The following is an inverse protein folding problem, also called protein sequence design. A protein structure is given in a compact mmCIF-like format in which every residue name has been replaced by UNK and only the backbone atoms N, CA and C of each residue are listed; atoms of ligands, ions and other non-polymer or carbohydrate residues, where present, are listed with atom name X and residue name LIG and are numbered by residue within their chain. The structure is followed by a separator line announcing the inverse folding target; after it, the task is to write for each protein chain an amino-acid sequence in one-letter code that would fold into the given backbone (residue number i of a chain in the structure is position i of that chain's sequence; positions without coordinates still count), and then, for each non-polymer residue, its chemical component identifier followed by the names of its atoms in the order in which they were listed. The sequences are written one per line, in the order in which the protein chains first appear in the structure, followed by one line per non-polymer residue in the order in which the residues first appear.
data_IF_330790164638
#
_entry.id   IF_330790164638
#
_cell.length_a   1.000
_cell.length_b   1.000
_cell.length_c   1.000
_cell.angle_alpha   90.00
_cell.angle_beta   90.00
_cell.angle_gamma   90.00
#
_symmetry.space_group_name_H-M   'P 1'
#
loop_
_entity.id
_entity.type
_entity.pdbx_description
1 polymer ?
#
# COMPACT_ATOMS: atom_id res chain seq x y z
N UNK A 1 -23.61 13.87 13.54
CA UNK A 1 -22.83 13.81 12.44
C UNK A 1 -23.43 12.81 11.44
N UNK A 2 -23.86 12.78 10.59
CA UNK A 2 -24.21 11.93 9.25
C UNK A 2 -23.57 10.35 9.94
N UNK A 3 -24.63 9.74 9.97
CA UNK A 3 -23.78 8.00 9.75
C UNK A 3 -23.84 7.81 8.39
N UNK A 4 -22.29 6.92 8.62
CA UNK A 4 -21.84 6.58 7.14
C UNK A 4 -22.43 5.61 7.18
N UNK A 5 -22.71 5.19 5.74
CA UNK A 5 -23.67 3.77 4.90
C UNK A 5 -23.34 3.07 4.46
N UNK A 6 -23.00 1.58 4.92
CA UNK A 6 -22.07 0.41 4.29
C UNK A 6 -22.66 -0.15 3.45
N UNK A 7 -22.23 -0.37 2.91
CA UNK A 7 -23.03 -2.09 1.70
C UNK A 7 -22.27 -3.51 2.40
N UNK A 8 -22.77 -4.46 2.77
CA UNK A 8 -21.86 -5.49 2.69
C UNK A 8 -22.65 -6.96 2.27
N UNK A 9 -21.51 -6.84 1.30
CA UNK A 9 -22.37 -8.35 0.22
C UNK A 9 -21.29 -9.66 0.81
N UNK A 10 -22.07 -10.54 1.02
CA UNK A 10 -21.43 -11.69 1.27
C UNK A 10 -22.66 -13.06 1.13
N UNK A 11 -22.41 -13.80 0.87
CA UNK A 11 -23.53 -15.16 0.53
C UNK A 11 -23.78 -15.72 1.84
N UNK A 12 -22.56 -16.04 2.41
CA UNK A 12 -23.01 -16.84 4.38
C UNK A 12 -23.37 -15.84 5.29
N UNK A 13 -24.30 -16.52 5.35
CA UNK A 13 -25.37 -15.39 6.53
C UNK A 13 -24.66 -15.35 7.48
N UNK A 14 -24.02 -16.36 8.52
CA UNK A 14 -22.90 -16.01 9.11
C UNK A 14 -21.67 -14.85 9.53
N UNK A 15 -21.21 -14.71 8.34
CA UNK A 15 -20.19 -14.53 8.17
C UNK A 15 -20.77 -12.61 7.91
N UNK A 16 -22.04 -12.59 7.27
CA UNK A 16 -22.57 -11.12 6.99
C UNK A 16 -23.32 -10.68 7.77
N UNK A 17 -23.89 -11.26 8.74
CA UNK A 17 -24.50 -11.09 10.22
C UNK A 17 -23.15 -10.58 11.06
N UNK A 18 -22.53 -11.63 11.12
CA UNK A 18 -20.91 -10.69 12.34
C UNK A 18 -20.35 -9.43 11.94
N UNK A 19 -20.55 -9.45 10.26
CA UNK A 19 -19.64 -8.19 9.81
C UNK A 19 -20.50 -7.27 10.07
N UNK A 20 -21.94 -6.92 9.66
CA UNK A 20 -23.08 -6.28 10.18
C UNK A 20 -23.36 -6.09 11.74
N UNK A 21 -23.59 -6.70 12.47
CA UNK A 21 -23.55 -6.46 13.73
C UNK A 21 -21.94 -5.62 14.42
N UNK A 22 -20.83 -6.26 14.37
CA UNK A 22 -19.47 -5.57 14.33
C UNK A 22 -19.52 -3.82 13.79
N UNK A 23 -20.00 -3.62 12.43
CA UNK A 23 -20.62 -2.12 12.04
C UNK A 23 -21.21 -1.01 12.64
N UNK A 24 -22.49 -2.02 12.88
CA UNK A 24 -23.77 -1.38 13.90
C UNK A 24 -23.00 -1.02 15.10
N UNK A 25 -22.38 -1.87 15.80
CA UNK A 25 -21.92 -1.51 17.28
C UNK A 25 -21.01 -0.40 17.61
N UNK A 26 -20.12 -0.01 15.92
CA UNK A 26 -19.11 1.10 15.75
C UNK A 26 -19.89 2.29 15.40
N UNK A 27 -21.60 2.31 15.30
CA UNK A 27 -22.27 3.53 15.05
C UNK A 27 -22.31 3.55 13.33
N UNK A 28 -22.43 2.88 12.23
CA UNK A 28 -22.24 2.78 10.88
C UNK A 28 -23.89 2.48 10.54
N UNK A 29 -24.47 2.60 9.95
CA UNK A 29 -25.39 1.98 9.12
C UNK A 29 -25.34 1.26 8.62
N UNK A 30 -25.71 -0.09 8.09
CA UNK A 30 -25.35 -0.84 7.45
C UNK A 30 -26.92 -1.39 6.34
N UNK A 31 -25.89 -1.94 4.97
CA UNK A 31 -27.36 -2.33 4.29
C UNK A 31 -27.03 -3.93 3.82
N UNK A 32 -27.69 -4.57 4.04
CA UNK A 32 -27.18 -6.20 3.58
C UNK A 32 -27.98 -6.91 2.15
N UNK A 33 -26.50 -7.27 1.67
CA UNK A 33 -26.91 -8.14 0.48
C UNK A 33 -26.40 -9.59 0.21
N UNK A 34 -27.10 -10.64 -0.07
CA UNK A 34 -26.95 -11.61 0.43
C UNK A 34 -26.53 -12.65 -1.36
N UNK A 35 -26.21 -11.47 -2.10
CA UNK A 35 -26.37 -12.24 -3.95
C UNK A 35 -25.82 -11.23 -4.17
N UNK A 36 -25.70 -11.25 -5.66
CA UNK A 36 -25.29 -9.99 -6.79
C UNK A 36 -26.74 -9.61 -6.93
N UNK A 37 -27.24 -9.90 -7.04
CA UNK A 37 -28.59 -9.46 -7.57
C UNK A 37 -29.20 -8.39 -6.55
N UNK A 38 -29.08 -8.89 -4.88
CA UNK A 38 -29.52 -8.07 -4.00
C UNK A 38 -28.46 -6.77 -3.63
N UNK A 39 -27.57 -7.63 -4.40
CA UNK A 39 -26.01 -6.17 -4.30
C UNK A 39 -26.97 -5.11 -5.36
N UNK A 40 -26.76 -5.69 -6.45
CA UNK A 40 -27.05 -4.44 -7.33
C UNK A 40 -28.28 -3.42 -7.06
N UNK A 41 -29.36 -4.44 -7.15
CA UNK A 41 -30.72 -3.42 -6.39
C UNK A 41 -30.32 -2.73 -5.19
N UNK A 42 -29.17 -2.78 -3.83
CA UNK A 42 -29.29 -2.38 -3.59
C UNK A 42 -28.26 -1.23 -4.05
N UNK A 43 -27.00 -1.16 -4.24
CA UNK A 43 -26.34 -0.53 -4.82
C UNK A 43 -27.07 0.37 -5.95
N UNK A 44 -28.34 0.28 -6.68
CA UNK A 44 -29.20 1.43 -7.25
C UNK A 44 -29.60 1.96 -6.41
N UNK A 45 -30.64 1.54 -5.78
CA UNK A 45 -31.64 2.16 -4.34
C UNK A 45 -30.86 3.45 -3.79
N UNK A 46 -29.58 3.48 -2.99
CA UNK A 46 -29.14 4.68 -2.12
C UNK A 46 -27.52 4.08 -2.53
N UNK A 47 -27.18 5.57 -2.33
CA UNK A 47 -25.81 6.16 -2.06
C UNK A 47 -25.49 5.13 -1.07
N UNK A 48 -24.17 4.52 -1.31
CA UNK A 48 -23.34 4.11 0.06
C UNK A 48 -22.04 4.44 0.06
N UNK A 49 -21.22 4.78 1.34
CA UNK A 49 -20.28 5.55 1.37
C UNK A 49 -19.37 4.42 1.50
N UNK A 50 -19.76 3.36 1.55
CA UNK A 50 -18.41 2.13 1.46
C UNK A 50 -19.31 0.75 0.70
N UNK A 51 -18.21 -0.15 -0.10
CA UNK A 51 -19.05 -1.62 0.34
C UNK A 51 -17.79 -2.06 0.94
N UNK A 52 -18.49 -3.70 1.11
CA UNK A 52 -18.01 -4.70 1.51
C UNK A 52 -18.25 -5.85 0.92
N UNK A 53 -17.19 -6.47 -0.20
CA UNK A 53 -17.70 -7.31 -1.56
C UNK A 53 -17.10 -9.00 -1.10
N UNK A 54 -17.61 -9.74 -0.68
CA UNK A 54 -17.46 -11.45 -0.77
C UNK A 54 -16.82 -11.12 -2.52
N UNK A 55 -15.54 -11.90 -2.73
CA UNK A 55 -15.21 -12.17 -3.89
C UNK A 55 -16.08 -13.69 -4.39
N UNK A 56 -16.12 -14.59 -3.66
CA UNK A 56 -17.06 -15.88 -4.12
C UNK A 56 -18.18 -16.23 -3.94
N UNK A 57 -19.42 -15.65 -4.67
CA UNK A 57 -20.63 -15.94 -4.17
C UNK A 57 -21.07 -17.09 -5.38
N UNK A 58 -22.35 -17.37 -5.13
CA UNK A 58 -22.74 -18.49 -6.52
C UNK A 58 -22.86 -18.51 -7.20
N UNK A 59 -23.96 -17.14 -7.83
CA UNK A 59 -25.14 -16.35 -8.70
C UNK A 59 -24.09 -15.57 -9.44
N UNK A 60 -22.64 -14.80 -8.80
CA UNK A 60 -21.65 -13.93 -9.43
C UNK A 60 -20.26 -13.86 -8.75
N UNK A 61 -19.67 -13.74 -9.91
CA UNK A 61 -18.36 -13.31 -8.48
C UNK A 61 -18.40 -11.69 -8.34
N UNK A 62 -18.04 -11.52 -7.44
CA UNK A 62 -17.56 -10.28 -6.48
C UNK A 62 -16.99 -9.29 -7.62
N UNK A 63 -15.65 -9.91 -8.28
CA UNK A 63 -14.26 -9.48 -9.31
C UNK A 63 -15.56 -8.45 -10.39
N UNK A 64 -16.49 -9.77 -11.07
CA UNK A 64 -17.14 -9.35 -12.21
C UNK A 64 -18.27 -8.18 -11.50
N UNK A 65 -18.95 -7.94 -10.48
CA UNK A 65 -19.47 -7.17 -9.94
C UNK A 65 -19.00 -5.94 -9.89
N UNK A 66 -17.76 -5.64 -9.27
CA UNK A 66 -17.01 -4.52 -8.99
C UNK A 66 -16.25 -4.23 -10.62
N UNK A 67 -16.15 -4.92 -11.30
CA UNK A 67 -15.81 -4.53 -12.83
C UNK A 67 -17.35 -3.92 -13.61
N UNK A 68 -18.53 -4.78 -12.99
CA UNK A 68 -19.70 -3.91 -13.54
C UNK A 68 -20.00 -2.33 -13.18
N UNK A 69 -19.66 -2.45 -11.84
CA UNK A 69 -20.04 -0.87 -10.97
C UNK A 69 -18.57 0.07 -11.58
N UNK A 70 -17.80 -0.31 -11.66
CA UNK A 70 -16.23 0.60 -12.20
C UNK A 70 -16.42 1.19 -13.56
N UNK A 71 -17.20 0.33 -14.46
CA UNK A 71 -17.42 0.46 -16.28
C UNK A 71 -18.89 1.34 -16.45
N UNK A 72 -19.44 1.34 -15.13
CA UNK A 72 -21.14 1.59 -15.44
C UNK A 72 -20.79 3.71 -15.09
N UNK A 73 -19.59 3.62 -14.55
CA UNK A 73 -19.46 5.16 -13.90
C UNK A 73 -20.05 5.41 -12.72
N UNK A 74 -20.95 4.48 -11.85
CA UNK A 74 -21.60 4.60 -10.42
C UNK A 74 -20.47 4.03 -9.45
N UNK A 75 -19.14 3.98 -9.86
CA UNK A 75 -18.46 3.80 -8.23
C UNK A 75 -17.70 4.54 -7.65
N UNK A 76 -19.14 5.63 -7.06
CA UNK A 76 -18.91 6.87 -6.16
C UNK A 76 -17.96 6.49 -4.82
N UNK A 77 -17.93 5.44 -4.49
CA UNK A 77 -18.02 4.66 -3.09
C UNK A 77 -16.34 4.10 -3.22
N UNK A 78 -16.03 3.74 -1.77
CA UNK A 78 -14.61 2.73 -1.84
C UNK A 78 -15.40 1.43 -2.07
N UNK A 79 -14.77 0.54 -2.33
CA UNK A 79 -15.24 -0.71 -2.43
C UNK A 79 -14.12 -1.95 -1.71
N UNK A 80 -14.59 -2.58 -0.80
CA UNK A 80 -13.21 -3.60 -0.19
C UNK A 80 -13.73 -4.84 -0.35
N UNK A 81 -12.90 -5.40 -0.73
CA UNK A 81 -12.86 -7.05 -1.53
C UNK A 81 -12.50 -7.82 -0.31
N UNK A 82 -13.51 -9.14 -0.16
CA UNK A 82 -13.29 -9.73 1.23
C UNK A 82 -12.89 -11.18 0.69
N UNK A 83 -12.40 -12.18 0.80
CA UNK A 83 -12.13 -13.27 0.40
C UNK A 83 -11.62 -14.54 1.64
N UNK A 84 -11.94 -15.89 1.14
CA UNK A 84 -11.74 -16.89 2.10
C UNK A 84 -10.79 -17.71 1.48
N UNK A 85 -10.25 -17.46 0.33
CA UNK A 85 -9.29 -18.49 -0.77
C UNK A 85 -8.66 -17.17 -1.83
N UNK A 86 -8.28 -16.23 -1.09
CA UNK A 86 -7.67 -14.73 -2.32
C UNK A 86 -6.31 -15.20 -2.11
N UNK A 87 -6.08 -15.76 -3.42
CA UNK A 87 -4.59 -15.65 -4.40
C UNK A 87 -4.28 -14.58 -4.28
N UNK A 88 -3.08 -14.18 -4.92
CA UNK A 88 -1.93 -12.82 -4.76
C UNK A 88 -2.67 -12.15 -5.89
N UNK A 89 -2.64 -13.13 -6.99
CA UNK A 89 -3.59 -12.66 -8.46
C UNK A 89 -5.21 -12.05 -8.45
N UNK A 90 -6.28 -12.98 -7.39
CA UNK A 90 -7.27 -12.15 -7.45
C UNK A 90 -7.33 -10.79 -6.38
N UNK A 91 -6.56 -10.64 -5.85
CA UNK A 91 -6.12 -9.37 -5.22
C UNK A 91 -5.58 -8.27 -5.95
N UNK A 92 -4.83 -8.77 -7.02
CA UNK A 92 -4.11 -7.57 -7.55
C UNK A 92 -5.33 -7.58 -8.92
N UNK A 93 -6.13 -8.16 -9.48
CA UNK A 93 -7.45 -8.08 -10.56
C UNK A 93 -8.34 -7.18 -9.62
N UNK A 94 -8.44 -7.54 -8.38
CA UNK A 94 -9.62 -6.49 -7.69
C UNK A 94 -8.91 -5.46 -7.27
N UNK A 95 -8.06 -5.60 -7.11
CA UNK A 95 -7.28 -3.49 -7.26
C UNK A 95 -7.22 -2.51 -8.74
N UNK A 96 -6.89 -3.63 -9.65
CA UNK A 96 -6.78 -3.46 -11.02
C UNK A 96 -8.19 -2.74 -11.75
N UNK A 97 -9.48 -3.02 -10.76
CA UNK A 97 -10.65 -3.26 -11.36
C UNK A 97 -10.99 -1.85 -10.79
N UNK A 98 -10.23 -1.38 -9.53
CA UNK A 98 -10.59 -0.12 -8.73
C UNK A 98 -11.16 -0.98 -7.05
N UNK A 99 -10.86 -1.92 -6.53
CA UNK A 99 -11.02 -2.06 -5.27
C UNK A 99 -10.31 -1.16 -4.46
N UNK A 100 -10.49 -0.62 -3.64
CA UNK A 100 -10.08 0.21 -2.40
C UNK A 100 -9.10 -0.84 -1.52
N UNK A 101 -9.32 -1.71 -1.23
CA UNK A 101 -8.40 -2.71 -0.37
C UNK A 101 -9.28 -3.99 -0.46
N UNK A 102 -8.19 -4.80 0.43
CA UNK A 102 -8.45 -6.47 0.31
C UNK A 102 -8.35 -7.18 1.53
N UNK A 103 -9.36 -7.74 1.86
CA UNK A 103 -9.78 -8.48 3.28
C UNK A 103 -9.69 -9.88 3.23
N UNK A 104 -8.71 -10.75 4.04
CA UNK A 104 -8.77 -11.71 3.79
C UNK A 104 -9.66 -12.90 4.70
N UNK A 105 -10.46 -13.86 4.62
CA UNK A 105 -11.14 -14.11 5.84
C UNK A 105 -10.10 -15.64 6.29
N UNK A 106 -10.01 -16.29 7.58
CA UNK A 106 -11.11 -15.63 8.81
C UNK A 106 -10.81 -14.05 9.45
N UNK A 107 -11.99 -13.14 9.03
CA UNK A 107 -12.13 -11.56 9.42
C UNK A 107 -11.17 -11.72 10.82
N UNK A 108 -10.62 -11.23 10.83
CA UNK A 108 -9.89 -10.33 12.20
C UNK A 108 -11.01 -8.83 12.08
N UNK A 109 -11.30 -9.08 13.78
CA UNK A 109 -12.36 -7.80 14.10
C UNK A 109 -11.22 -6.33 14.01
N UNK A 110 -10.02 -6.31 14.48
CA UNK A 110 -9.10 -5.29 14.55
C UNK A 110 -9.12 -4.83 12.81
N UNK A 111 -8.63 -5.95 12.14
CA UNK A 111 -8.26 -5.26 10.92
C UNK A 111 -9.36 -4.66 9.68
N UNK A 112 -10.54 -5.93 10.15
CA UNK A 112 -12.13 -5.17 9.47
C UNK A 112 -11.78 -3.65 9.68
N UNK A 113 -12.40 -3.45 11.05
CA UNK A 113 -12.36 -1.91 11.44
C UNK A 113 -11.31 -0.86 10.97
N UNK A 114 -10.09 -1.21 11.44
CA UNK A 114 -9.12 -0.55 10.91
C UNK A 114 -9.04 -0.34 9.23
N UNK A 115 -10.02 -1.29 7.76
CA UNK A 115 -9.91 -1.32 6.78
C UNK A 115 -11.15 -0.35 6.51
N UNK A 116 -12.31 -0.38 7.30
CA UNK A 116 -13.15 0.50 7.01
C UNK A 116 -12.93 1.70 7.36
N UNK A 117 -12.12 2.13 8.47
CA UNK A 117 -11.75 3.43 9.17
C UNK A 117 -11.06 4.18 7.92
N UNK A 118 -10.07 3.23 7.39
CA UNK A 118 -9.15 3.94 6.85
C UNK A 118 -9.84 4.27 4.97
N UNK A 119 -10.89 3.60 4.97
CA UNK A 119 -11.40 3.80 3.88
C UNK A 119 -12.54 4.85 4.04
N UNK A 120 -13.24 4.90 5.41
CA UNK A 120 -14.07 6.42 5.38
C UNK A 120 -12.83 7.68 5.31
N UNK A 121 -11.78 7.50 6.01
CA UNK A 121 -11.06 8.72 6.04
C UNK A 121 -10.48 9.37 4.73
N UNK A 122 -10.47 8.11 3.60
CA UNK A 122 -9.98 8.73 2.15
C UNK A 122 -10.98 9.14 1.10
N UNK A 123 -11.91 10.29 0.85
CA UNK A 123 -12.66 10.39 -0.47
C UNK A 123 -11.97 10.31 -1.32
N UNK A 124 -12.63 9.65 -2.64
CA UNK A 124 -12.43 9.82 -3.86
C UNK A 124 -10.64 9.54 -4.48
N UNK A 125 -10.71 8.06 -5.17
CA UNK A 125 -9.80 7.80 -6.21
C UNK A 125 -8.38 8.50 -6.59
N UNK A 126 -6.97 7.71 -5.62
CA UNK A 126 -5.93 7.71 -6.00
C UNK A 126 -5.29 6.49 -4.64
N UNK A 127 -4.54 5.72 -5.00
CA UNK A 127 -3.37 5.16 -4.74
C UNK A 127 -3.45 4.83 -3.44
N UNK A 128 -3.22 3.85 -3.03
CA UNK A 128 -3.33 3.23 -1.57
C UNK A 128 -2.12 3.96 -0.37
N UNK A 129 -2.70 5.21 -0.27
CA UNK A 129 -1.87 5.74 1.05
C UNK A 129 -2.29 5.24 2.14
N UNK A 130 -1.35 3.72 2.39
CA UNK A 130 -1.11 3.25 3.45
C UNK A 130 -1.33 4.26 4.76
N UNK A 131 -2.72 4.01 5.17
CA UNK A 131 -2.81 5.19 6.33
C UNK A 131 -1.44 4.70 7.14
N UNK A 132 -0.43 5.44 7.39
CA UNK A 132 0.45 4.80 8.04
C UNK A 132 0.12 4.20 9.27
N UNK A 133 0.71 2.99 9.41
CA UNK A 133 0.38 2.19 10.32
C UNK A 133 0.99 2.76 11.86
N UNK A 134 0.06 3.14 12.26
CA UNK A 134 0.88 3.65 13.70
C UNK A 134 2.11 2.41 14.48
N UNK A 135 2.84 3.13 13.56
CA UNK A 135 4.77 2.13 13.67
C UNK A 135 5.09 2.57 15.15
N UNK A 136 4.89 0.84 15.80
CA UNK A 136 5.57 1.38 17.30
C UNK A 136 6.99 1.59 16.64
N UNK A 137 7.90 1.68 17.80
CA UNK A 137 9.50 1.43 17.90
C UNK A 137 9.84 0.25 17.62
N UNK A 138 10.97 -0.30 16.73
CA UNK A 138 11.03 -1.27 16.54
C UNK A 138 11.54 -2.47 17.50
N UNK A 139 11.04 -3.63 18.42
CA UNK A 139 10.76 -3.99 19.45
C UNK A 139 11.78 -5.06 19.70
N UNK A 140 12.43 -5.56 20.49
CA UNK A 140 13.21 -6.13 21.21
C UNK A 140 14.23 -5.29 22.47
N UNK A 141 14.42 -6.60 23.04
CA UNK A 141 15.74 -5.94 24.21
C UNK A 141 16.86 -6.42 23.88
N UNK A 142 17.41 -6.88 22.94
CA UNK A 142 18.67 -7.18 22.88
C UNK A 142 19.74 -6.03 22.23
N UNK A 143 20.99 -6.09 22.91
CA UNK A 143 22.15 -4.68 22.47
C UNK A 143 21.84 -4.60 20.82
N UNK A 144 21.56 -5.50 20.08
CA UNK A 144 21.61 -5.05 18.40
C UNK A 144 20.23 -3.87 18.38
N UNK A 145 19.53 -4.25 18.88
CA UNK A 145 18.29 -3.33 18.63
C UNK A 145 18.10 -2.33 19.64
N UNK A 146 18.76 -2.46 20.51
CA UNK A 146 19.08 -1.02 21.19
C UNK A 146 20.09 -0.37 20.26
N UNK A 147 20.75 -0.81 19.69
CA UNK A 147 21.80 -0.08 18.87
C UNK A 147 20.96 0.82 17.83
N UNK A 148 20.44 -0.38 17.01
CA UNK A 148 19.35 -0.08 15.87
C UNK A 148 18.34 1.13 16.04
N UNK A 149 17.28 0.81 17.51
CA UNK A 149 17.02 1.71 17.38
C UNK A 149 17.63 3.43 17.69
N UNK A 150 18.55 3.35 18.34
CA UNK A 150 19.53 4.78 18.30
C UNK A 150 20.13 5.37 17.33
N UNK A 151 20.02 4.38 15.78
CA UNK A 151 20.73 4.71 14.99
C UNK A 151 19.72 5.13 13.76
N UNK A 152 18.43 4.35 13.45
CA UNK A 152 17.41 4.84 13.24
C UNK A 152 17.20 6.46 13.70
N UNK A 153 16.85 6.30 15.13
CA UNK A 153 16.38 7.30 15.94
C UNK A 153 17.13 9.09 14.55
N UNK A 154 18.24 8.71 14.64
CA UNK A 154 19.76 9.44 14.33
C UNK A 154 18.96 9.87 12.65
N UNK A 155 19.15 8.71 12.10
CA UNK A 155 18.47 8.65 10.16
C UNK A 155 17.24 8.97 10.41
N UNK A 156 16.25 9.22 10.91
CA UNK A 156 14.90 9.76 11.15
C UNK A 156 15.00 11.31 11.13
N UNK A 157 16.30 11.98 11.67
CA UNK A 157 16.03 13.53 11.73
C UNK A 157 17.04 13.57 10.42
N UNK A 158 17.16 13.15 9.55
CA UNK A 158 18.04 13.49 8.35
C UNK A 158 17.07 13.51 6.94
N UNK A 159 17.04 14.01 6.13
CA UNK A 159 16.76 14.17 4.63
C UNK A 159 17.10 12.42 4.25
N UNK A 160 18.30 12.47 4.32
CA UNK A 160 19.69 10.90 3.69
C UNK A 160 18.68 9.96 3.31
N UNK A 161 18.60 9.41 2.19
CA UNK A 161 18.30 8.05 1.92
C UNK A 161 18.34 7.20 3.11
N UNK A 162 17.94 6.00 2.97
CA UNK A 162 18.22 4.92 4.00
C UNK A 162 18.04 3.32 3.20
N UNK A 163 19.15 2.58 3.74
CA UNK A 163 18.89 1.09 3.42
C UNK A 163 18.74 0.39 4.96
N UNK A 164 17.68 -0.06 3.99
CA UNK A 164 17.71 -1.52 5.29
C UNK A 164 17.54 -2.52 4.87
N UNK A 165 18.48 -3.44 5.26
CA UNK A 165 19.09 -4.47 4.90
C UNK A 165 17.82 -5.77 6.75
N UNK A 166 17.98 -7.07 6.19
CA UNK A 166 17.56 -7.96 6.41
C UNK A 166 16.78 -9.43 6.27
N UNK A 167 16.83 -10.06 6.56
CA UNK A 167 15.99 -11.66 6.55
C UNK A 167 14.20 -11.01 6.17
N UNK A 168 14.22 -12.04 5.48
CA UNK A 168 12.51 -11.86 4.95
C UNK A 168 11.47 -11.79 6.33
N UNK A 169 10.33 -10.98 6.36
CA UNK A 169 9.46 -11.20 7.45
C UNK A 169 10.17 -10.27 8.84
N UNK A 170 11.37 -9.58 8.80
CA UNK A 170 11.69 -9.35 9.67
C UNK A 170 11.56 -7.56 9.82
N UNK A 171 10.47 -7.87 9.51
CA UNK A 171 9.89 -6.25 9.73
C UNK A 171 10.61 -4.63 8.89
N UNK A 172 11.16 -4.75 8.12
CA UNK A 172 11.80 -3.38 7.15
C UNK A 172 10.79 -2.43 6.94
N UNK A 173 9.78 -2.97 6.36
CA UNK A 173 8.24 -2.00 6.22
C UNK A 173 8.23 -1.31 7.24
N UNK A 174 7.92 -2.00 8.61
CA UNK A 174 7.41 -1.82 9.70
C UNK A 174 8.63 -0.45 9.95
N UNK A 175 10.22 -0.70 9.96
CA UNK A 175 10.81 0.22 10.05
C UNK A 175 10.61 1.16 9.56
N UNK A 176 10.51 1.14 8.15
CA UNK A 176 10.09 1.95 7.65
C UNK A 176 8.89 3.42 7.39
N UNK A 177 8.26 2.58 8.23
CA UNK A 177 6.79 3.55 8.44
C UNK A 177 7.40 4.32 9.61
N UNK A 178 7.65 3.54 11.09
CA UNK A 178 8.53 4.11 12.09
C UNK A 178 9.82 5.63 11.29
N UNK A 179 10.00 5.32 11.04
CA UNK A 179 11.32 6.29 10.34
C UNK A 179 10.14 7.60 9.83
N UNK A 180 9.72 7.04 8.58
CA UNK A 180 8.30 8.40 8.14
C UNK A 180 7.53 9.18 9.41
N UNK A 181 7.29 8.26 10.40
CA UNK A 181 6.57 9.09 11.51
C UNK A 181 7.62 9.87 12.00
N UNK A 182 8.58 9.32 12.60
CA UNK A 182 9.75 9.99 13.19
C UNK A 182 10.53 11.49 12.68
N UNK A 183 10.19 11.48 11.26
CA UNK A 183 11.06 12.78 10.58
C UNK A 183 9.86 13.61 10.85
N UNK A 184 8.70 13.48 10.75
CA UNK A 184 7.87 14.64 10.57
C UNK A 184 7.49 15.30 9.70
N UNK A 185 7.16 13.89 8.58
CA UNK A 185 7.00 14.36 6.98
C UNK A 185 5.58 14.24 6.66
N UNK A 186 5.06 15.42 6.57
CA UNK A 186 3.25 16.12 6.44
C UNK A 186 3.13 15.27 4.83
N UNK A 187 3.48 15.35 4.35
CA UNK A 187 3.29 14.28 3.01
C UNK A 187 2.63 12.68 2.88
N UNK A 188 2.80 12.44 2.14
CA UNK A 188 2.11 10.45 2.45
C UNK A 188 3.69 9.46 2.48
N UNK A 189 3.09 8.54 3.38
CA UNK A 189 4.35 7.09 3.13
C UNK A 189 3.47 6.33 2.01
N UNK A 190 4.36 6.40 0.99
CA UNK A 190 3.73 5.53 -0.46
C UNK A 190 5.12 3.85 -0.71
N UNK A 191 4.27 3.14 -1.03
CA UNK A 191 5.13 1.71 -0.80
C UNK A 191 5.46 1.72 -2.41
N UNK A 192 6.83 1.53 -2.76
CA UNK A 192 7.09 0.71 -4.11
C UNK A 192 7.27 -0.34 -4.67
N UNK A 193 6.96 -1.04 -4.84
CA UNK A 193 6.77 -2.78 -4.74
C UNK A 193 7.28 -3.45 -6.37
N UNK A 194 7.30 -4.54 -6.65
CA UNK A 194 7.38 -5.11 -8.07
C UNK A 194 5.67 -5.35 -8.42
N UNK A 195 5.12 -5.56 -7.44
CA UNK A 195 3.56 -5.48 -8.19
C UNK A 195 3.19 -4.40 -8.75
N UNK A 196 3.42 -3.08 -8.02
CA UNK A 196 2.69 -1.80 -8.64
C UNK A 196 3.84 -1.40 -9.82
N UNK A 197 5.18 -1.55 -10.32
CA UNK A 197 5.64 -1.75 -11.16
C UNK A 197 5.23 -2.42 -12.53
N UNK A 198 4.50 -3.67 -12.11
CA UNK A 198 4.15 -4.69 -13.27
C UNK A 198 3.08 -4.50 -13.68
N UNK A 199 2.01 -3.39 -13.16
CA UNK A 199 0.77 -2.93 -13.74
C UNK A 199 0.89 -2.01 -14.72
N UNK A 200 1.56 -1.24 -14.68
CA UNK A 200 1.62 -0.07 -16.14
C UNK A 200 3.01 0.04 -16.77
N UNK A 201 4.06 -0.70 -15.97
CA UNK A 201 5.25 -0.46 -16.69
C UNK A 201 6.23 0.67 -15.63
N UNK A 202 7.78 0.00 -15.49
CA UNK A 202 8.47 1.15 -14.46
C UNK A 202 8.53 2.42 -14.84
N UNK A 203 7.68 3.48 -16.39
CA UNK A 203 8.28 4.31 -16.78
C UNK A 203 6.24 5.35 -16.31
N UNK A 204 5.34 4.60 -16.80
CA UNK A 204 3.88 4.92 -16.00
C UNK A 204 4.18 5.34 -14.71
N UNK A 205 4.53 4.30 -14.13
CA UNK A 205 4.37 3.91 -12.52
C UNK A 205 5.28 4.81 -12.02
N UNK A 206 6.88 5.19 -12.04
CA UNK A 206 7.49 6.40 -11.78
C UNK A 206 7.07 7.74 -11.72
N UNK A 207 6.90 7.85 -13.49
CA UNK A 207 6.73 9.40 -13.98
C UNK A 207 5.46 10.20 -13.96
N UNK A 208 4.32 8.81 -14.16
CA UNK A 208 3.27 9.05 -14.78
C UNK A 208 2.61 8.78 -16.53
N UNK A 209 1.54 9.33 -16.69
CA UNK A 209 1.06 9.91 -17.69
C UNK A 209 0.65 11.08 -18.09
N UNK A 210 0.11 11.89 -18.89
CA UNK A 210 -0.49 13.10 -18.89
C UNK A 210 -1.66 13.40 -18.31
N UNK A 211 -2.49 12.13 -17.80
CA UNK A 211 -3.76 12.29 -16.75
C UNK A 211 -3.55 12.02 -15.39
N UNK A 212 -2.56 11.36 -15.61
CA UNK A 212 -1.87 10.67 -13.97
C UNK A 212 -1.12 10.73 -13.24
N UNK A 213 -0.58 11.49 -12.30
CA UNK A 213 0.65 11.59 -11.30
C UNK A 213 1.32 10.46 -11.04
N UNK A 214 2.78 10.33 -11.88
CA UNK A 214 3.27 9.18 -11.35
C UNK A 214 3.78 9.28 -9.91
N UNK A 215 4.71 8.02 -9.10
CA UNK A 215 4.65 7.54 -7.53
C UNK A 215 5.47 8.78 -7.15
N UNK A 216 6.55 9.33 -7.86
CA UNK A 216 7.42 10.63 -7.23
C UNK A 216 6.66 12.07 -7.16
N UNK A 217 5.12 12.15 -7.91
CA UNK A 217 4.98 12.97 -7.33
C UNK A 217 3.65 13.37 -6.41
N UNK A 218 3.19 11.84 -6.21
CA UNK A 218 2.44 11.67 -5.51
C UNK A 218 2.98 11.12 -3.82
N UNK A 219 4.31 10.84 -4.08
CA UNK A 219 5.27 11.08 -2.87
C UNK A 219 5.64 12.39 -1.91
N UNK A 220 5.49 13.67 -2.96
CA UNK A 220 6.17 14.63 -2.53
C UNK A 220 5.86 15.50 -1.34
N UNK A 221 6.96 15.60 -0.63
CA UNK A 221 6.61 16.05 0.80
C UNK A 221 6.61 14.82 1.77
N UNK A 222 6.54 13.69 1.53
CA UNK A 222 6.55 12.72 2.13
C UNK A 222 7.63 11.64 2.10
N UNK A 223 7.32 9.87 1.73
CA UNK A 223 8.47 8.98 1.89
C UNK A 223 8.05 8.36 0.59
N UNK A 224 9.03 7.85 -0.34
CA UNK A 224 8.56 6.93 -0.85
C UNK A 224 9.24 5.66 -0.47
N UNK A 225 9.06 4.99 0.17
CA UNK A 225 9.71 3.30 0.71
C UNK A 225 9.62 2.24 -0.74
N UNK A 226 10.89 2.14 -0.99
CA UNK A 226 11.41 1.32 -2.22
C UNK A 226 11.07 -0.26 -1.54
N UNK A 227 10.48 -1.14 -1.56
CA UNK A 227 10.10 -2.79 -1.17
C UNK A 227 11.32 -3.63 -1.95
N UNK A 228 12.38 -4.27 -0.85
CA UNK A 228 13.10 -5.48 -1.80
C UNK A 228 13.55 -4.75 -3.58
N UNK A 229 14.46 -4.10 -3.56
CA UNK A 229 15.04 -3.69 -4.57
C UNK A 229 15.16 -4.70 -5.75
N UNK A 230 15.81 -6.13 -4.99
CA UNK A 230 16.37 -7.20 -5.76
C UNK A 230 15.52 -7.89 -6.82
N UNK A 231 14.17 -7.02 -6.36
CA UNK A 231 13.39 -7.83 -6.90
C UNK A 231 12.08 -7.23 -8.19
N UNK A 232 12.58 -5.67 -8.17
CA UNK A 232 12.51 -5.08 -9.15
C UNK A 232 13.10 -5.13 -10.58
N UNK A 233 12.92 -5.02 -11.81
CA UNK A 233 13.19 -5.20 -12.91
C UNK A 233 14.47 -3.86 -13.07
N UNK A 234 15.41 -4.60 -13.86
CA UNK A 234 16.77 -3.70 -13.75
C UNK A 234 16.45 -2.72 -14.44
N UNK A 235 15.18 -2.39 -15.25
CA UNK A 235 15.38 -1.47 -16.23
C UNK A 235 14.59 -0.43 -14.87
N UNK A 236 13.49 -0.67 -14.37
CA UNK A 236 12.84 -0.11 -12.90
C UNK A 236 14.21 0.34 -12.36
N UNK A 237 14.75 0.17 -11.68
CA UNK A 237 16.08 0.24 -10.92
C UNK A 237 17.06 0.82 -11.42
N UNK A 238 17.47 0.89 -12.99
CA UNK A 238 17.91 1.97 -13.57
C UNK A 238 17.44 3.65 -13.73
N UNK A 239 16.27 3.11 -14.30
CA UNK A 239 15.02 4.32 -14.24
C UNK A 239 15.49 5.34 -12.74
N UNK A 240 15.19 4.59 -11.65
CA UNK A 240 15.04 4.89 -10.38
C UNK A 240 16.51 5.91 -10.12
N UNK A 241 17.87 5.11 -10.30
CA UNK A 241 18.96 5.67 -10.10
C UNK A 241 18.93 6.73 -11.19
N UNK A 242 18.84 6.79 -11.97
CA UNK A 242 19.04 7.78 -12.71
C UNK A 242 17.98 8.98 -12.56
N UNK A 243 17.18 9.21 -11.89
CA UNK A 243 16.35 9.79 -11.16
C UNK A 243 16.68 10.50 -9.93
N UNK A 244 17.36 9.58 -9.22
CA UNK A 244 18.04 9.52 -7.92
C UNK A 244 19.08 10.70 -8.11
N UNK A 245 19.96 10.33 -9.22
CA UNK A 245 21.46 10.98 -9.34
C UNK A 245 21.16 12.65 -9.84
N UNK A 246 20.15 12.81 -10.81
CA UNK A 246 19.55 13.56 -11.11
C UNK A 246 19.17 15.21 -10.02
N UNK A 247 18.66 14.38 -9.62
CA UNK A 247 17.93 15.00 -7.83
C UNK A 247 16.67 15.33 -8.38
N UNK A 248 16.30 15.28 -9.62
CA UNK A 248 14.94 15.72 -10.67
C UNK A 248 14.48 14.75 -11.64
N UNK A 249 12.95 14.58 -12.16
CA UNK A 249 12.24 13.90 -12.52
C UNK A 249 11.13 14.79 -13.82
N UNK A 250 11.31 14.44 -14.79
CA UNK A 250 10.33 15.25 -16.00
C UNK A 250 9.14 14.61 -16.33
N UNK A 251 7.73 14.60 -15.86
CA UNK A 251 6.41 14.30 -16.31
C UNK A 251 6.26 13.96 -17.61
N UNK A 252 5.52 12.63 -17.90
CA UNK A 252 5.10 12.75 -19.39
C UNK A 252 4.29 14.28 -20.02
N UNK A 253 4.83 15.22 -21.12
CA UNK A 253 4.48 15.81 -21.76
C UNK A 253 4.68 17.26 -20.67
N UNK A 254 5.48 17.56 -19.62
CA UNK A 254 5.97 18.41 -19.30
C UNK A 254 7.34 19.07 -19.71
N UNK A 255 8.06 20.18 -20.15
CA UNK A 255 9.02 20.51 -20.18
C UNK A 255 9.92 20.74 -19.25
N UNK A 256 9.53 20.83 -18.25
CA UNK A 256 10.22 21.18 -17.28
C UNK A 256 10.40 20.08 -15.91
N UNK A 257 11.40 20.21 -15.05
CA UNK A 257 12.07 18.85 -14.50
C UNK A 257 11.92 19.71 -12.71
N UNK A 258 11.00 18.45 -12.45
CA UNK A 258 10.70 18.50 -10.98
C UNK A 258 11.47 17.84 -10.26
N UNK A 259 12.02 19.12 -8.74
CA UNK A 259 12.75 17.96 -8.08
C UNK A 259 11.76 16.99 -7.41
N UNK A 260 12.97 16.17 -6.54
CA UNK A 260 12.69 14.56 -6.18
C UNK A 260 12.00 15.35 -4.80
N UNK A 261 11.10 15.42 -4.19
CA UNK A 261 10.55 16.02 -3.07
C UNK A 261 9.77 15.01 -2.13
N UNK A 262 10.70 14.12 -1.91
CA UNK A 262 10.45 12.86 -1.17
C UNK A 262 11.54 12.47 -0.49
N UNK A 263 11.22 11.44 0.89
CA UNK A 263 12.22 11.58 1.30
C UNK A 263 12.96 9.76 0.83
N UNK A 264 13.44 9.38 0.40
CA UNK A 264 13.74 7.68 -0.04
C UNK A 264 14.49 7.08 0.79
N UNK A 265 13.71 5.63 1.19
CA UNK A 265 14.13 4.52 2.45
C UNK A 265 13.94 3.37 1.24
N UNK A 266 14.57 2.56 1.33
CA UNK A 266 14.91 1.19 0.67
C UNK A 266 15.06 -0.17 1.39
N UNK A 267 14.41 -1.35 0.93
CA UNK A 267 15.06 -2.47 1.84
C UNK A 267 15.56 -3.68 0.58
N UNK A 268 15.98 -4.33 1.12
CA UNK A 268 16.84 -5.33 0.26
C UNK A 268 17.32 -6.61 1.29
N UNK A 269 16.58 -7.81 0.59
CA UNK A 269 16.57 -9.06 1.48
C UNK A 269 18.46 -9.87 0.89
N UNK A 270 19.57 -9.83 2.14
CA UNK A 270 20.79 -9.79 1.98
C UNK A 270 21.72 -9.22 2.06
N UNK A 271 23.01 -9.35 1.91
CA UNK A 271 23.95 -8.40 1.51
C UNK A 271 24.00 -7.74 0.05
N UNK A 272 23.69 -6.69 0.17
CA UNK A 272 23.86 -5.87 -1.14
C UNK A 272 25.13 -5.74 -1.92
N UNK A 273 26.04 -5.79 -1.63
CA UNK A 273 27.17 -6.15 -2.58
C UNK A 273 27.14 -7.47 -3.35
N UNK A 274 26.60 -8.69 -2.49
CA UNK A 274 26.11 -9.71 -3.23
C UNK A 274 25.11 -10.05 -4.43
N UNK A 275 24.40 -8.85 -3.82
CA UNK A 275 23.31 -8.69 -4.91
C UNK A 275 23.77 -8.23 -6.43
N UNK A 276 24.29 -7.16 -6.11
CA UNK A 276 25.13 -6.50 -7.20
C UNK A 276 26.01 -7.34 -8.40
N UNK A 277 27.00 -8.49 -7.40
CA UNK A 277 27.81 -9.29 -8.42
C UNK A 277 26.85 -10.05 -8.90
N UNK A 278 25.53 -10.83 -8.06
CA UNK A 278 24.74 -11.63 -9.00
C UNK A 278 23.48 -10.80 -9.85
N UNK A 279 23.89 -9.29 -10.04
CA UNK A 279 23.18 -8.36 -11.16
C UNK A 279 21.66 -8.40 -10.95
N UNK A 280 21.41 -8.85 -9.29
CA UNK A 280 19.60 -7.98 -8.89
C UNK A 280 19.87 -7.27 -8.26
N UNK A 281 20.76 -6.05 -8.19
CA UNK A 281 20.95 -4.99 -7.54
C UNK A 281 21.92 -4.09 -8.50
N UNK A 282 21.15 -2.98 -8.95
CA UNK A 282 21.64 -1.87 -9.96
C UNK A 282 23.02 -1.38 -8.98
N UNK A 283 23.96 -1.16 -9.42
CA UNK A 283 24.62 -0.72 -8.52
C UNK A 283 24.74 0.76 -8.20
N UNK A 284 24.32 1.38 -9.38
CA UNK A 284 24.69 3.04 -9.29
C UNK A 284 23.09 3.07 -8.55
N UNK A 285 22.33 2.52 -7.86
CA UNK A 285 20.86 2.57 -7.51
C UNK A 285 21.50 2.22 -5.78
N UNK A 286 22.23 1.64 -5.62
CA UNK A 286 22.68 0.45 -4.32
C UNK A 286 23.29 1.76 -3.40
N UNK A 287 24.35 2.82 -4.26
CA UNK A 287 24.73 3.68 -4.17
C UNK A 287 23.81 4.44 -3.63
N UNK A 288 23.15 5.42 -4.55
CA UNK A 288 22.33 6.16 -4.21
C UNK A 288 21.39 6.06 -2.92
N UNK A 289 21.10 4.55 -2.49
CA UNK A 289 19.77 4.67 -1.30
C UNK A 289 21.04 4.12 -0.61
N UNK A 290 22.20 3.75 -0.12
CA UNK A 290 23.27 3.33 0.45
C UNK A 290 23.61 4.31 1.83
N UNK A 291 23.18 5.53 1.66
CA UNK A 291 24.04 6.71 2.26
C UNK A 291 23.93 6.51 3.46
N UNK A 292 22.78 5.96 4.54
CA UNK A 292 22.36 5.17 5.80
C UNK A 292 22.12 4.30 5.98
N UNK A 293 22.97 2.83 6.49
CA UNK A 293 23.08 1.67 6.27
C UNK A 293 21.69 1.49 7.56
N UNK A 294 20.75 0.55 7.87
CA UNK A 294 20.57 0.23 8.90
C UNK A 294 20.19 -1.38 8.79
N UNK A 295 20.74 -1.92 9.54
CA UNK A 295 20.56 -3.53 9.45
C UNK A 295 19.57 -4.17 10.77
N UNK A 296 18.26 -4.83 10.20
CA UNK A 296 17.63 -5.05 10.83
C UNK A 296 17.28 -6.99 11.44
N UNK A 297 17.98 -7.07 12.69
CA UNK A 297 18.28 -8.45 13.31
C UNK A 297 17.24 -9.42 12.73
N UNK A 298 17.33 -10.75 12.77
CA UNK A 298 16.35 -11.59 12.54
C UNK A 298 15.46 -11.83 13.98
N UNK A 299 14.43 -12.52 13.89
CA UNK A 299 13.52 -12.04 15.13
C UNK A 299 14.21 -13.35 15.99
N UNK A 300 14.35 -14.05 15.51
CA UNK A 300 15.50 -14.72 16.91
C UNK A 300 16.37 -14.03 17.60
N UNK A 301 17.03 -12.65 17.36
CA UNK A 301 18.30 -12.48 17.79
C UNK A 301 18.01 -10.88 18.16
N UNK A 302 16.22 -10.86 19.19
CA UNK A 302 15.76 -9.59 19.30
C UNK A 302 15.58 -8.83 20.75
#
# INVERSE_FOLDING_TARGET
MAQANILVVDDEQDIRTLVCEILEDEGYAVTEAENGESARSAFARQAHDRVLLDIWMPDIDGITLLKEWSQSGRLDCPVVMISGHGTLETAVEATRLGAHDFVQKPLSLAKLLATVKSALAGGSGAAATLATPSATPPQGSSPQMQLLRRTAAQAASTPEPVLITGEPGSGKEHLAAWLHQQSGASGPFLVLDRLRLSSEGPQETLLGTEETPGIFAQASGGTLFMHELQDLDLEAQSLIAAILAAGAWTPPGADDPRPVDCRIIASVTGDPDALVQEEKLDKTLQLQVGVLPLHLPPLRER
#
